data_IF_908902736442
#
_entry.id   IF_908902736442
#
_cell.length_a   1.000
_cell.length_b   1.000
_cell.length_c   1.000
_cell.angle_alpha   90.00
_cell.angle_beta   90.00
_cell.angle_gamma   90.00
#
_symmetry.space_group_name_H-M   'P 1'
#
loop_
_entity.id
_entity.type
_entity.pdbx_description
1 polymer ?
#
# COMPACT_ATOMS: atom_id res chain seq x y z
N UNK A 1 14.54 -26.11 13.53
CA UNK A 1 13.24 -25.07 14.04
C UNK A 1 13.64 -23.78 13.76
N UNK A 2 13.95 -22.74 12.88
CA UNK A 2 13.91 -21.71 12.59
C UNK A 2 13.22 -20.65 13.62
N UNK A 3 13.92 -20.08 14.91
CA UNK A 3 13.86 -19.50 15.49
C UNK A 3 12.46 -17.89 15.00
N UNK A 4 11.28 -17.74 15.87
CA UNK A 4 10.63 -16.73 15.22
C UNK A 4 11.09 -15.46 15.05
N UNK A 5 11.01 -14.77 14.06
CA UNK A 5 11.15 -13.23 13.64
C UNK A 5 10.62 -12.57 14.90
N UNK A 6 11.40 -11.69 15.76
CA UNK A 6 11.28 -10.84 17.01
C UNK A 6 10.83 -9.11 17.00
N UNK A 7 9.29 -8.85 16.15
CA UNK A 7 9.03 -7.73 15.49
C UNK A 7 8.53 -6.58 16.57
N UNK A 8 9.17 -5.69 16.19
CA UNK A 8 9.07 -4.48 17.34
C UNK A 8 7.92 -3.48 16.53
N UNK A 9 7.36 -2.62 17.03
CA UNK A 9 5.96 -1.89 16.30
C UNK A 9 6.23 -0.58 16.35
N UNK A 10 6.45 0.48 15.51
CA UNK A 10 7.05 1.67 15.51
C UNK A 10 5.57 2.33 14.77
N UNK A 11 4.58 2.94 16.46
CA UNK A 11 3.54 4.08 16.30
C UNK A 11 2.52 2.48 16.16
N UNK A 12 1.48 2.79 17.18
CA UNK A 12 0.23 2.36 17.56
C UNK A 12 -0.84 2.90 16.92
N UNK A 13 -0.82 2.54 15.52
CA UNK A 13 -2.18 3.19 14.48
C UNK A 13 -3.21 1.90 14.56
N UNK A 14 -4.46 2.59 13.91
CA UNK A 14 -5.45 1.48 14.10
C UNK A 14 -5.06 -0.04 13.11
N UNK A 15 -4.74 0.76 11.94
CA UNK A 15 -4.49 -0.23 11.23
C UNK A 15 -3.58 -1.60 11.44
N UNK A 16 -2.12 -1.22 11.80
CA UNK A 16 -1.40 -2.38 13.08
C UNK A 16 -2.19 -2.74 13.98
N UNK A 17 -3.25 -2.14 14.85
CA UNK A 17 -3.76 -3.16 15.49
C UNK A 17 -5.18 -3.82 14.95
N UNK A 18 -5.48 -3.70 13.95
CA UNK A 18 -7.14 -4.24 13.51
C UNK A 18 -6.77 -5.23 12.34
N UNK A 19 -5.47 -5.23 11.62
CA UNK A 19 -4.48 -5.87 10.28
C UNK A 19 -3.39 -6.49 10.62
N UNK A 20 -2.50 -6.20 10.66
CA UNK A 20 -1.08 -6.13 11.21
C UNK A 20 -0.71 -7.09 12.19
N UNK A 21 -1.08 -7.12 13.35
CA UNK A 21 -0.84 -7.61 15.04
C UNK A 21 -1.89 -8.87 14.46
N UNK A 22 -2.96 -8.84 14.35
CA UNK A 22 -3.70 -10.26 13.86
C UNK A 22 -2.96 -11.37 12.94
N UNK A 23 -2.52 -10.67 11.51
CA UNK A 23 -2.00 -11.15 10.76
C UNK A 23 -0.75 -12.15 11.19
N UNK A 24 0.09 -11.68 12.46
CA UNK A 24 0.96 -12.54 13.07
C UNK A 24 0.69 -13.96 13.41
N UNK A 25 -0.68 -13.95 14.08
CA UNK A 25 -1.58 -15.41 14.14
C UNK A 25 -1.02 -16.30 13.40
N UNK A 26 -0.18 -17.57 13.65
CA UNK A 26 0.53 -19.11 13.50
C UNK A 26 1.45 -18.68 11.97
N UNK A 27 2.15 -17.16 12.34
CA UNK A 27 3.16 -16.74 11.49
C UNK A 27 4.70 -17.59 12.29
N UNK A 28 5.59 -17.14 11.31
CA UNK A 28 6.53 -17.61 12.48
C UNK A 28 7.47 -16.29 12.51
N UNK A 29 6.57 -15.22 12.94
CA UNK A 29 6.80 -14.07 13.47
C UNK A 29 6.51 -13.78 15.17
N UNK A 30 6.51 -12.62 16.11
CA UNK A 30 5.64 -12.44 16.78
C UNK A 30 6.29 -10.79 17.34
N UNK A 31 4.87 -10.20 17.83
CA UNK A 31 5.20 -8.87 18.63
C UNK A 31 6.03 -8.67 20.20
N UNK A 32 6.60 -8.28 19.88
CA UNK A 32 7.90 -8.20 21.10
C UNK A 32 7.76 -6.89 22.53
N UNK A 33 7.40 -5.86 21.27
CA UNK A 33 7.38 -4.21 21.33
C UNK A 33 6.75 -3.57 21.02
N UNK A 34 6.04 -2.77 21.43
CA UNK A 34 5.74 -1.37 20.79
C UNK A 34 6.31 -0.09 21.25
N UNK A 35 6.31 1.01 20.65
CA UNK A 35 6.70 2.11 20.75
C UNK A 35 5.52 3.45 19.95
N UNK A 36 5.40 4.28 21.07
CA UNK A 36 4.77 5.30 20.64
C UNK A 36 5.35 6.92 21.35
N UNK A 37 5.12 7.83 20.69
CA UNK A 37 5.46 9.30 21.60
C UNK A 37 4.65 9.28 22.52
N UNK A 38 3.56 8.52 22.84
CA UNK A 38 2.51 8.91 23.72
C UNK A 38 2.83 7.59 25.12
N UNK A 39 3.13 8.11 25.83
CA UNK A 39 3.68 6.53 26.85
C UNK A 39 2.18 5.29 26.98
N UNK A 40 1.23 6.31 27.77
CA UNK A 40 -0.45 5.98 27.88
C UNK A 40 -0.36 4.98 26.34
N UNK A 41 -0.31 5.64 25.46
CA UNK A 41 -0.89 5.16 23.94
C UNK A 41 -0.32 3.71 24.10
N UNK A 42 1.00 3.73 24.36
CA UNK A 42 2.17 2.56 24.16
C UNK A 42 1.86 1.64 25.22
N UNK A 43 1.56 2.20 26.55
CA UNK A 43 0.63 1.07 27.74
C UNK A 43 0.06 0.12 26.92
N UNK A 44 -1.21 1.04 26.67
CA UNK A 44 -2.56 0.25 26.73
C UNK A 44 -2.43 -0.70 25.47
N UNK A 45 -1.61 -0.15 23.88
CA UNK A 45 -1.21 -0.81 22.98
C UNK A 45 -0.81 -2.41 23.07
N UNK A 46 0.40 -2.34 24.15
CA UNK A 46 1.33 -3.41 25.00
C UNK A 46 0.24 -4.19 25.18
N UNK A 47 -0.40 -3.84 26.38
CA UNK A 47 -1.65 -4.65 27.23
C UNK A 47 -2.61 -5.59 26.33
N UNK A 48 -2.59 -4.63 25.25
CA UNK A 48 -4.00 -5.70 24.35
C UNK A 48 -3.66 -6.51 24.03
N UNK A 49 -1.88 -6.49 23.35
CA UNK A 49 -1.12 -7.76 22.60
C UNK A 49 -0.25 -8.43 23.31
N UNK A 50 0.32 -8.01 24.35
CA UNK A 50 1.23 -9.08 25.18
C UNK A 50 2.66 -8.55 24.59
N UNK A 51 2.94 -7.40 24.48
CA UNK A 51 3.79 -6.96 24.32
C UNK A 51 4.47 -6.13 25.40
N UNK A 52 5.69 -5.70 25.25
CA UNK A 52 6.64 -4.67 26.14
C UNK A 52 6.00 -3.50 25.67
N UNK A 53 6.22 -2.67 26.34
CA UNK A 53 5.56 -0.97 25.91
C UNK A 53 7.09 -0.30 25.89
N UNK A 54 7.34 0.23 24.84
CA UNK A 54 8.26 1.18 25.08
C UNK A 54 8.38 3.32 24.62
N UNK A 55 8.47 4.20 25.30
CA UNK A 55 8.18 5.12 25.33
C UNK A 55 9.38 6.23 24.14
N UNK A 56 8.44 6.28 23.18
CA UNK A 56 10.07 6.83 22.25
C UNK A 56 10.59 5.52 20.91
N UNK A 57 10.58 5.90 19.72
CA UNK A 57 11.12 5.30 18.91
C UNK A 57 12.35 4.33 19.14
N UNK A 58 13.32 5.31 19.55
CA UNK A 58 14.94 5.12 19.68
C UNK A 58 15.15 3.93 20.86
N UNK A 59 14.40 3.85 22.19
CA UNK A 59 14.26 3.20 22.83
C UNK A 59 13.94 1.51 22.33
N UNK A 60 12.77 1.51 21.94
CA UNK A 60 12.18 0.02 20.94
C UNK A 60 13.63 -0.24 19.74
N UNK A 61 13.95 0.34 19.62
CA UNK A 61 15.59 -0.09 18.38
C UNK A 61 16.27 -0.04 18.92
N UNK A 62 16.76 -0.08 20.22
CA UNK A 62 18.19 -0.41 20.81
C UNK A 62 17.71 -1.41 21.65
N UNK A 63 16.77 -2.18 21.19
CA UNK A 63 16.26 -3.29 22.25
C UNK A 63 16.67 -4.68 21.52
N UNK A 64 17.36 -5.82 22.45
CA UNK A 64 18.43 -6.95 21.99
C UNK A 64 17.12 -8.05 21.27
N UNK A 65 15.69 -7.54 21.65
CA UNK A 65 14.94 -8.82 21.32
C UNK A 65 13.76 -8.19 20.10
N UNK A 66 14.27 -7.45 19.11
CA UNK A 66 13.66 -7.19 18.09
C UNK A 66 14.89 -7.15 17.06
N UNK A 67 14.38 -7.84 16.13
CA UNK A 67 14.90 -8.21 15.14
C UNK A 67 14.70 -7.79 13.93
N UNK A 68 12.98 -7.80 13.30
CA UNK A 68 12.47 -6.40 12.65
C UNK A 68 11.64 -5.08 13.16
N UNK A 69 11.32 -4.61 12.22
CA UNK A 69 10.23 -3.24 12.97
C UNK A 69 9.07 -3.26 11.99
N UNK A 70 7.72 -3.19 12.45
CA UNK A 70 6.56 -2.75 11.47
C UNK A 70 6.75 -1.13 11.83
N UNK A 71 6.58 -0.39 10.67
CA UNK A 71 6.70 1.20 10.64
C UNK A 71 5.34 1.59 10.44
N UNK A 72 4.47 2.05 11.19
CA UNK A 72 2.92 2.83 11.31
C UNK A 72 2.51 3.72 11.74
N UNK A 73 3.58 5.10 11.33
CA UNK A 73 3.48 6.34 11.51
C UNK A 73 2.82 7.28 10.60
N UNK A 74 2.54 8.12 10.53
CA UNK A 74 2.13 8.97 9.04
C UNK A 74 2.91 8.91 8.30
N UNK A 75 2.47 9.36 6.90
CA UNK A 75 3.36 8.97 5.70
C UNK A 75 4.55 9.86 5.94
N UNK A 76 4.38 11.03 6.04
CA UNK A 76 5.33 12.13 5.88
C UNK A 76 6.33 11.78 7.01
N UNK A 77 6.56 10.64 8.13
CA UNK A 77 7.52 10.12 8.95
C UNK A 77 7.70 8.82 8.33
N UNK A 78 7.41 8.41 7.75
CA UNK A 78 7.78 6.52 7.19
C UNK A 78 9.18 6.84 6.62
N UNK A 79 9.97 7.43 5.93
CA UNK A 79 11.33 7.45 5.24
C UNK A 79 12.25 7.68 6.48
N UNK A 80 11.59 8.71 7.54
CA UNK A 80 12.70 8.96 8.49
C UNK A 80 12.62 7.94 9.72
N UNK A 81 12.12 7.09 9.87
CA UNK A 81 11.79 5.96 11.00
C UNK A 81 12.29 4.86 10.35
N UNK A 82 12.07 4.78 9.12
CA UNK A 82 12.78 3.68 8.42
C UNK A 82 14.27 3.74 8.20
N UNK A 83 14.57 4.80 8.20
CA UNK A 83 16.25 4.89 7.89
C UNK A 83 16.57 5.26 9.56
N UNK A 84 16.13 5.37 10.31
CA UNK A 84 16.57 5.39 11.71
C UNK A 84 16.63 4.06 12.19
N UNK A 85 15.50 2.83 11.77
CA UNK A 85 15.62 1.43 12.30
C UNK A 85 16.60 0.54 11.36
N UNK A 86 16.46 0.89 10.28
CA UNK A 86 17.84 0.04 8.92
C UNK A 86 19.63 0.76 9.82
N UNK A 87 19.66 1.53 10.30
CA UNK A 87 20.79 2.42 11.30
C UNK A 87 21.21 1.47 12.07
N UNK A 88 19.73 1.12 13.25
CA UNK A 88 19.61 0.23 14.27
C UNK A 88 20.05 -1.02 13.76
N UNK A 89 20.22 -1.38 12.66
CA UNK A 89 20.55 -2.66 12.05
C UNK A 89 18.98 -3.78 12.09
N UNK A 90 17.96 -3.18 11.89
CA UNK A 90 16.41 -3.88 11.85
C UNK A 90 16.47 -3.91 10.04
N UNK A 91 15.14 -4.94 10.39
CA UNK A 91 14.92 -5.35 8.72
C UNK A 91 13.81 -4.41 9.46
N UNK A 92 13.00 -4.10 8.20
CA UNK A 92 11.74 -3.26 8.12
C UNK A 92 10.73 -3.36 7.25
N UNK A 93 9.63 -3.69 7.76
CA UNK A 93 8.22 -3.86 7.01
C UNK A 93 7.26 -2.43 7.17
N UNK A 94 6.86 -1.46 6.64
CA UNK A 94 6.56 0.10 6.69
C UNK A 94 5.46 -0.43 5.88
N UNK A 95 4.33 0.77 6.09
CA UNK A 95 3.24 1.31 6.04
C UNK A 95 3.53 1.95 4.71
N UNK A 96 2.50 1.66 3.68
CA UNK A 96 2.20 2.46 2.38
C UNK A 96 1.90 3.62 2.62
N UNK A 97 2.61 4.93 1.51
CA UNK A 97 3.50 4.73 0.48
C UNK A 97 5.18 4.55 1.70
N UNK A 98 5.90 4.21 0.94
CA UNK A 98 7.36 4.23 1.84
C UNK A 98 7.60 5.46 2.12
N UNK A 99 7.73 6.46 0.96
CA UNK A 99 7.86 7.84 1.10
C UNK A 99 6.91 8.77 1.10
N UNK A 100 7.26 10.22 0.60
CA UNK A 100 6.09 10.80 -0.22
C UNK A 100 6.81 11.27 -1.40
N UNK A 101 7.72 10.93 -1.76
CA UNK A 101 8.20 11.03 -3.17
C UNK A 101 9.32 9.70 -3.61
N UNK A 102 9.69 9.92 -4.77
CA UNK A 102 10.78 8.86 -5.26
C UNK A 102 12.29 9.15 -4.86
N UNK A 103 12.46 10.35 -4.32
CA UNK A 103 13.80 11.12 -4.03
C UNK A 103 14.08 10.66 -2.38
N UNK A 104 13.34 10.56 -2.04
CA UNK A 104 12.86 10.27 -0.71
C UNK A 104 12.63 8.75 -0.77
N UNK A 105 12.08 7.93 -1.45
CA UNK A 105 12.48 6.17 -1.74
C UNK A 105 13.62 6.15 -1.83
N UNK A 106 14.31 6.47 -2.88
CA UNK A 106 15.66 6.44 -2.98
C UNK A 106 16.36 6.34 -2.22
N UNK A 107 16.25 7.39 -1.33
CA UNK A 107 17.60 7.45 -0.30
C UNK A 107 17.02 6.06 0.73
N UNK A 108 16.04 6.08 0.94
CA UNK A 108 15.48 4.72 2.36
C UNK A 108 16.22 3.15 1.78
N UNK A 109 15.84 3.40 0.19
CA UNK A 109 16.36 2.01 -0.43
C UNK A 109 17.89 1.54 -0.21
N UNK A 110 19.02 2.80 -0.34
CA UNK A 110 20.10 3.41 -0.37
C UNK A 110 20.49 2.98 1.29
N UNK A 111 19.97 3.25 1.92
CA UNK A 111 20.07 3.41 3.14
C UNK A 111 19.91 1.54 3.69
N UNK A 112 19.06 1.38 3.34
CA UNK A 112 19.07 -0.20 3.34
C UNK A 112 19.94 -1.46 2.75
N UNK A 113 20.62 -1.34 1.90
CA UNK A 113 21.61 -1.20 0.99
C UNK A 113 23.17 -1.32 1.84
N UNK A 114 23.17 -0.26 2.10
CA UNK A 114 24.00 0.11 3.04
C UNK A 114 24.16 -0.51 4.51
N UNK A 115 23.07 -0.49 5.18
CA UNK A 115 22.81 -1.70 6.39
C UNK A 115 22.75 -2.86 6.26
N UNK A 116 22.88 -3.57 4.74
CA UNK A 116 22.74 -4.98 4.98
C UNK A 116 21.72 -5.18 5.32
N UNK A 117 20.36 -4.55 5.44
CA UNK A 117 18.73 -5.15 5.79
C UNK A 117 17.55 -4.79 4.73
N UNK A 118 16.82 -5.57 5.08
CA UNK A 118 15.42 -5.64 4.36
C UNK A 118 14.78 -4.42 4.42
N UNK A 119 14.16 -3.80 3.64
CA UNK A 119 13.13 -2.71 3.69
C UNK A 119 12.26 -3.34 2.61
N UNK A 120 10.80 -3.56 3.17
CA UNK A 120 9.60 -3.82 2.19
C UNK A 120 8.77 -3.31 2.41
N UNK A 121 8.22 -2.10 1.19
CA UNK A 121 6.62 -1.38 1.47
C UNK A 121 5.54 -1.96 1.89
N UNK A 122 4.67 -2.10 2.64
CA UNK A 122 3.56 -3.24 3.08
C UNK A 122 2.60 -3.08 1.92
N UNK A 123 2.64 -3.04 0.65
CA UNK A 123 1.65 -2.67 -0.59
C UNK A 123 1.28 -4.38 -0.20
N UNK A 124 0.36 -4.32 0.64
CA UNK A 124 -0.02 -5.65 1.19
C UNK A 124 -1.28 -6.37 0.10
N UNK A 125 -2.21 -5.15 -0.92
CA UNK A 125 -3.38 -5.95 -1.73
C UNK A 125 -2.69 -6.63 -2.65
N UNK A 126 -1.72 -6.20 -3.35
CA UNK A 126 -1.06 -7.35 -4.02
C UNK A 126 -0.46 -8.95 -4.20
N UNK A 127 -0.53 -9.22 -2.47
CA UNK A 127 -0.53 -10.21 -2.42
C UNK A 127 -2.30 -10.94 -1.92
N UNK A 128 -2.99 -10.61 -2.25
CA UNK A 128 -4.17 -11.05 -2.59
C UNK A 128 -4.48 -12.23 -3.72
N UNK A 129 -4.61 -13.41 -3.69
CA UNK A 129 -4.87 -13.82 -4.56
C UNK A 129 -5.68 -14.04 -6.02
N UNK A 130 -6.95 -12.94 -5.73
CA UNK A 130 -7.75 -12.23 -6.83
C UNK A 130 -6.99 -11.93 -8.05
N UNK A 131 -5.79 -11.17 -7.16
CA UNK A 131 -4.69 -9.98 -8.22
C UNK A 131 -4.35 -11.24 -9.24
N UNK A 132 -3.95 -12.67 -8.67
CA UNK A 132 -3.02 -13.60 -9.85
C UNK A 132 -3.89 -14.31 -10.43
N UNK A 133 -5.62 -14.94 -9.86
CA UNK A 133 -6.56 -15.15 -11.17
C UNK A 133 -6.49 -14.03 -11.85
N UNK A 134 -6.56 -12.75 -11.69
CA UNK A 134 -6.74 -11.71 -12.45
C UNK A 134 -6.15 -11.64 -13.44
N UNK A 135 -4.54 -12.12 -13.39
CA UNK A 135 -3.44 -11.96 -14.31
C UNK A 135 -3.20 -13.57 -14.81
N UNK A 136 -3.72 -14.00 -14.18
CA UNK A 136 -3.61 -15.38 -15.16
C UNK A 136 -4.92 -15.38 -16.24
N UNK A 137 -6.37 -15.06 -15.81
CA UNK A 137 -7.19 -14.64 -17.20
C UNK A 137 -6.73 -14.04 -17.98
N UNK A 138 -5.96 -12.94 -17.65
CA UNK A 138 -5.62 -11.86 -18.89
C UNK A 138 -4.24 -12.24 -19.94
N UNK A 139 -3.70 -13.23 -19.16
CA UNK A 139 -2.52 -14.00 -19.93
C UNK A 139 -3.39 -15.46 -20.71
N UNK A 140 -4.16 -15.75 -19.94
CA UNK A 140 -5.05 -16.78 -20.99
C UNK A 140 -5.89 -16.24 -22.00
N UNK A 141 -5.71 -14.62 -22.60
CA UNK A 141 -6.49 -14.52 -23.17
C UNK A 141 -8.13 -14.33 -23.36
N UNK A 142 -8.63 -14.44 -21.73
CA UNK A 142 -9.97 -14.77 -21.52
C UNK A 142 -10.77 -13.28 -21.88
N UNK A 143 -10.16 -12.21 -22.09
CA UNK A 143 -10.72 -10.74 -22.01
C UNK A 143 -10.24 -10.56 -23.45
N UNK A 144 -9.45 -11.13 -24.67
CA UNK A 144 -8.34 -10.88 -25.66
C UNK A 144 -7.47 -9.74 -25.23
N UNK A 145 -7.15 -8.97 -26.05
CA UNK A 145 -6.27 -7.99 -26.21
C UNK A 145 -6.64 -6.79 -25.25
N UNK A 146 -5.85 -6.16 -23.91
CA UNK A 146 -5.85 -5.53 -23.04
C UNK A 146 -6.52 -4.14 -23.58
N UNK A 147 -7.43 -3.42 -23.35
CA UNK A 147 -7.78 -1.91 -24.17
C UNK A 147 -7.26 -0.83 -23.04
N UNK A 148 -8.20 -1.12 -22.62
CA UNK A 148 -8.45 -0.02 -21.16
C UNK A 148 -7.88 -0.64 -19.91
N UNK A 149 -7.51 -0.10 -18.57
CA UNK A 149 -7.68 0.21 -17.48
C UNK A 149 -8.43 0.62 -16.44
N UNK A 150 -9.47 0.75 -16.03
CA UNK A 150 -9.93 1.06 -14.68
C UNK A 150 -9.90 1.03 -13.67
N UNK A 151 -9.41 1.81 -12.69
CA UNK A 151 -9.04 1.79 -11.40
C UNK A 151 -10.09 2.80 -10.44
N UNK A 152 -10.25 2.76 -9.21
CA UNK A 152 -11.01 3.96 -8.31
C UNK A 152 -10.60 3.39 -7.28
N UNK A 153 -10.43 4.10 -6.05
CA UNK A 153 -10.78 3.97 -4.80
C UNK A 153 -10.42 5.53 -4.16
N UNK A 154 -11.75 5.21 -3.10
CA UNK A 154 -12.31 6.14 -3.04
C UNK A 154 -12.83 6.06 -1.54
N UNK A 155 -12.85 6.83 -0.61
CA UNK A 155 -13.77 7.03 0.84
C UNK A 155 -14.80 8.15 1.25
N UNK A 156 -15.87 7.75 2.09
CA UNK A 156 -16.74 9.07 2.65
C UNK A 156 -15.52 9.92 2.81
N UNK A 157 -16.38 11.23 3.41
CA UNK A 157 -15.88 12.64 4.07
C UNK A 157 -14.85 11.45 5.76
N UNK A 158 -14.12 12.01 5.40
CA UNK A 158 -12.75 12.23 6.50
C UNK A 158 -13.19 12.63 7.79
N UNK A 159 -13.21 12.78 8.98
CA UNK A 159 -13.42 13.86 10.48
C UNK A 159 -12.56 15.04 9.86
N UNK A 160 -12.78 16.27 10.26
CA UNK A 160 -11.79 17.48 9.75
C UNK A 160 -10.54 16.94 10.96
N UNK A 161 -10.04 16.72 11.73
CA UNK A 161 -8.96 16.59 12.60
C UNK A 161 -8.56 15.29 11.99
N UNK A 162 -8.34 14.50 11.07
CA UNK A 162 -7.82 13.09 10.44
C UNK A 162 -6.37 14.01 10.06
N UNK A 163 -5.25 13.00 10.20
CA UNK A 163 -4.33 13.22 9.79
C UNK A 163 -3.97 13.85 8.20
N UNK A 164 -5.03 12.81 7.33
CA UNK A 164 -4.84 12.57 5.91
C UNK A 164 -5.20 14.13 5.43
N UNK A 165 -5.60 14.91 6.15
CA UNK A 165 -6.13 16.22 6.05
C UNK A 165 -4.67 17.20 6.33
N UNK A 166 -3.50 16.81 7.10
CA UNK A 166 -2.43 17.64 7.19
C UNK A 166 -1.19 17.21 6.34
N UNK A 167 -0.53 18.42 5.47
CA UNK A 167 0.10 18.62 4.48
C UNK A 167 1.69 18.02 5.14
N UNK A 168 1.71 18.27 6.82
CA UNK A 168 3.21 18.21 7.61
C UNK A 168 3.28 16.85 7.58
N UNK A 169 2.59 15.98 8.17
CA UNK A 169 2.25 14.82 7.91
C UNK A 169 2.17 13.92 7.28
N UNK A 170 2.51 14.54 5.62
CA UNK A 170 2.41 13.40 3.92
C UNK A 170 0.86 13.06 4.16
N UNK A 171 -0.26 14.12 4.34
CA UNK A 171 -1.70 13.74 4.04
C UNK A 171 -1.99 13.82 2.45
N UNK A 172 -2.76 14.17 2.23
CA UNK A 172 -3.67 13.83 0.68
C UNK A 172 -4.05 12.59 0.12
N UNK A 173 -5.33 13.20 -0.57
CA UNK A 173 -6.03 11.71 -1.46
C UNK A 173 -5.10 11.07 -2.57
N UNK A 174 -4.04 11.86 -3.13
CA UNK A 174 -3.22 11.17 -3.60
C UNK A 174 -2.42 9.68 -3.34
N UNK A 175 -1.77 10.05 -2.14
CA UNK A 175 -0.22 9.17 -1.24
C UNK A 175 -1.55 8.02 -0.54
N UNK A 176 -2.64 8.58 -0.21
CA UNK A 176 -3.50 7.20 0.74
C UNK A 176 -4.26 6.80 -0.42
N UNK A 177 -4.94 7.17 -0.81
CA UNK A 177 -6.07 6.10 -2.05
C UNK A 177 -5.98 6.29 -3.17
N UNK A 178 -5.22 7.39 -3.75
CA UNK A 178 -4.50 7.53 -5.39
C UNK A 178 -3.53 6.29 -5.51
N UNK A 179 -2.98 5.90 -4.63
CA UNK A 179 -1.76 5.35 -4.63
C UNK A 179 -2.01 3.26 -5.15
N UNK A 180 -3.89 3.30 -4.96
CA UNK A 180 -4.20 1.54 -5.00
C UNK A 180 -4.20 1.72 -6.55
N UNK A 181 -4.99 2.69 -7.31
CA UNK A 181 -5.22 2.36 -8.69
C UNK A 181 -3.97 3.16 -9.49
N UNK A 182 -3.20 3.88 -8.98
CA UNK A 182 -1.93 3.68 -9.42
C UNK A 182 -0.61 2.34 -9.64
N UNK A 183 -0.94 1.96 -8.49
CA UNK A 183 -0.46 0.32 -8.45
C UNK A 183 -0.53 -0.40 -9.10
N UNK A 184 -2.57 -0.87 -9.49
CA UNK A 184 -3.13 -1.51 -10.34
C UNK A 184 -2.27 -1.22 -11.52
N UNK A 185 -2.61 -0.03 -12.44
CA UNK A 185 -2.14 0.36 -13.43
C UNK A 185 -0.53 -0.19 -13.50
N UNK A 186 0.25 -0.32 -12.49
CA UNK A 186 1.86 -0.93 -12.70
C UNK A 186 1.62 -2.63 -12.39
N UNK A 187 0.63 -2.78 -11.97
CA UNK A 187 0.73 -4.46 -12.40
C UNK A 187 -0.19 -5.14 -13.12
N UNK A 188 -0.44 -4.20 -14.17
CA UNK A 188 -1.38 -5.18 -15.36
C UNK A 188 -0.61 -4.21 -16.81
N UNK A 189 0.08 -3.18 -16.95
CA UNK A 189 0.06 -2.34 -17.61
C UNK A 189 1.95 -2.50 -18.24
N UNK A 190 2.13 -2.44 -19.25
CA UNK A 190 3.40 -2.74 -19.57
C UNK A 190 4.25 -1.18 -19.39
N UNK A 191 5.32 -1.31 -18.32
CA UNK A 191 5.89 0.01 -18.30
C UNK A 191 7.22 0.29 -19.74
N UNK A 192 7.15 1.39 -19.46
CA UNK A 192 7.06 2.74 -18.77
C UNK A 192 5.51 3.15 -18.91
N UNK A 193 4.57 3.70 -18.00
CA UNK A 193 3.59 4.29 -17.55
C UNK A 193 3.38 5.67 -18.28
N UNK A 194 3.20 6.60 -19.40
CA UNK A 194 3.24 8.18 -19.71
C UNK A 194 1.90 8.25 -19.11
N UNK A 195 2.22 9.46 -18.27
CA UNK A 195 1.43 10.56 -17.29
C UNK A 195 0.51 11.41 -18.70
N UNK A 196 -0.39 11.25 -19.44
CA UNK A 196 -1.36 11.94 -20.62
C UNK A 196 -1.61 13.27 -19.93
N UNK A 197 -2.31 13.25 -18.35
CA UNK A 197 -2.88 14.03 -17.94
C UNK A 197 -3.84 14.03 -16.49
N UNK A 198 -3.82 15.00 -15.85
CA UNK A 198 -4.52 14.81 -14.26
C UNK A 198 -5.12 15.88 -13.68
N UNK A 199 -6.26 15.85 -12.59
CA UNK A 199 -6.80 16.25 -12.24
C UNK A 199 -6.70 16.72 -10.62
N UNK A 200 -6.19 17.91 -9.99
CA UNK A 200 -6.42 17.29 -8.56
C UNK A 200 -7.34 18.11 -8.17
N UNK A 201 -8.39 17.87 -7.08
CA UNK A 201 -9.28 19.08 -6.42
C UNK A 201 -8.96 19.27 -4.94
N UNK A 202 -8.88 19.93 -4.68
CA UNK A 202 -8.42 20.87 -3.62
C UNK A 202 -9.83 21.20 -2.46
N UNK A 203 -10.10 21.15 -1.41
CA UNK A 203 -10.83 21.97 -0.23
C UNK A 203 -10.10 22.70 0.62
N UNK A 204 -10.77 23.95 0.71
CA UNK A 204 -10.20 24.84 1.00
C UNK A 204 -9.89 25.17 2.57
N UNK A 205 -10.75 24.14 3.20
CA UNK A 205 -10.32 23.74 4.60
C UNK A 205 -8.97 23.02 5.00
N UNK A 206 -8.79 22.61 3.70
CA UNK A 206 -7.32 22.02 3.99
C UNK A 206 -6.10 22.32 3.14
N UNK A 207 -5.08 22.06 3.67
CA UNK A 207 -3.77 22.26 2.15
C UNK A 207 -3.24 21.42 1.84
N UNK A 208 -4.06 19.75 1.40
CA UNK A 208 -4.09 19.30 0.98
C UNK A 208 -5.13 18.78 -0.45
N UNK A 209 -4.53 17.94 -1.65
CA UNK A 209 -5.73 17.87 -2.27
C UNK A 209 -6.69 16.49 -1.62
N UNK A 210 -8.32 16.69 -1.80
CA UNK A 210 -9.58 15.72 -1.24
C UNK A 210 -9.43 14.75 -2.54
N UNK A 211 -9.01 14.73 -3.52
CA UNK A 211 -9.27 13.64 -4.97
C UNK A 211 -8.60 14.09 -6.27
N UNK A 212 -8.82 13.53 -7.10
CA UNK A 212 -8.47 13.69 -8.13
C UNK A 212 -8.89 12.78 -9.39
N UNK A 213 -7.98 12.69 -10.44
CA UNK A 213 -7.87 12.05 -11.68
C UNK A 213 -6.98 11.66 -12.25
N UNK A 214 -6.57 10.76 -13.16
CA UNK A 214 -5.00 10.55 -13.97
C UNK A 214 -6.07 9.56 -15.39
N UNK A 215 -4.86 10.03 -16.55
CA UNK A 215 -5.06 9.02 -17.54
C UNK A 215 -3.91 9.21 -17.61
N UNK A 216 -3.50 7.69 -18.03
CA UNK A 216 -2.03 7.24 -18.53
C UNK A 216 -1.92 6.57 -19.66
N UNK A 217 -1.22 6.07 -19.88
CA UNK A 217 -0.63 5.49 -21.31
C UNK A 217 0.34 4.65 -21.29
N UNK A 218 -0.07 3.43 -21.54
CA UNK A 218 1.42 2.45 -21.52
C UNK A 218 2.19 2.34 -22.65
N UNK A 219 3.54 1.53 -22.78
CA UNK A 219 4.31 1.23 -23.95
C UNK A 219 3.70 1.08 -24.58
N UNK A 220 2.17 0.16 -24.55
CA UNK A 220 1.75 -1.07 -26.20
C UNK A 220 0.18 0.05 -26.42
N UNK A 221 0.07 1.19 -25.55
CA UNK A 221 -0.64 1.98 -26.04
C UNK A 221 -2.26 1.70 -25.25
N UNK A 222 -2.34 0.90 -24.44
CA UNK A 222 -3.02 0.96 -23.28
C UNK A 222 -3.66 1.81 -22.44
N UNK A 223 -4.61 2.71 -22.58
CA UNK A 223 -5.04 3.74 -21.54
C UNK A 223 -5.64 3.06 -20.30
N UNK A 224 -5.23 4.03 -19.24
CA UNK A 224 -5.48 3.80 -17.98
C UNK A 224 -6.11 5.22 -16.77
N UNK A 225 -7.26 4.58 -16.49
CA UNK A 225 -8.16 5.45 -15.84
C UNK A 225 -8.40 5.67 -14.90
N UNK A 226 -7.87 5.90 -13.52
CA UNK A 226 -7.60 6.36 -12.73
C UNK A 226 -8.63 7.64 -12.04
N UNK A 227 -9.14 6.89 -10.46
CA UNK A 227 -9.56 7.92 -9.70
C UNK A 227 -9.64 7.88 -8.33
N UNK A 228 -9.09 8.78 -7.77
CA UNK A 228 -9.34 8.80 -6.05
C UNK A 228 -10.15 9.29 -5.75
N UNK A 229 -10.25 9.55 -3.97
CA UNK A 229 -10.67 10.71 -3.38
C UNK A 229 -11.24 10.65 -1.76
N UNK A 230 -11.53 11.49 -0.91
CA UNK A 230 -11.92 11.09 0.12
C UNK A 230 -13.52 12.11 0.71
N UNK A 231 -14.26 12.09 -0.47
CA UNK A 231 -15.28 12.65 -0.84
C UNK A 231 -16.22 12.28 -1.53
N UNK A 232 -16.23 10.45 -1.50
CA UNK A 232 -16.85 10.09 -2.50
C UNK A 232 -17.73 8.51 -1.66
N UNK A 233 -18.74 7.89 -2.28
CA UNK A 233 -19.04 7.05 -1.50
C UNK A 233 -17.93 5.82 -1.95
N UNK A 234 -18.36 4.76 -0.49
CA UNK A 234 -16.79 4.13 -0.79
C UNK A 234 -16.31 3.63 -2.13
N UNK A 235 -15.65 3.45 -2.87
CA UNK A 235 -15.42 2.52 -4.21
C UNK A 235 -13.99 1.80 -4.16
N UNK A 236 -13.74 0.57 -4.58
CA UNK A 236 -12.26 -0.14 -3.98
C UNK A 236 -12.38 -1.01 -5.42
N UNK A 237 -11.99 -0.42 -6.77
CA UNK A 237 -12.27 -1.50 -7.39
C UNK A 237 -10.88 -1.48 -8.40
N UNK A 238 -11.07 -2.30 -9.70
CA UNK A 238 -10.67 -1.90 -11.14
C UNK A 238 -11.37 -2.87 -11.96
N UNK A 239 -11.17 -2.54 -13.38
CA UNK A 239 -11.68 -3.46 -14.67
C UNK A 239 -10.40 -3.42 -15.39
N UNK A 240 -10.42 -4.64 -16.09
CA UNK A 240 -9.20 -4.66 -17.07
C UNK A 240 -10.55 -5.36 -18.38
N UNK A 241 -10.67 -4.15 -19.51
CA UNK A 241 -11.29 -4.24 -20.37
C UNK A 241 -10.49 -4.30 -22.46
N UNK A 242 -10.80 -5.25 -22.30
CA UNK A 242 -10.44 -5.88 -23.44
C UNK A 242 -11.30 -6.01 -24.76
N UNK A 243 -10.61 -6.36 -25.98
CA UNK A 243 -11.41 -6.83 -26.86
C UNK A 243 -12.61 -7.92 -27.30
N UNK A 244 -12.69 -8.80 -26.44
CA UNK A 244 -13.79 -9.98 -26.26
C UNK A 244 -14.35 -10.32 -25.27
N UNK A 245 -14.12 -9.02 -24.01
CA UNK A 245 -14.47 -8.88 -22.39
C UNK A 245 -14.14 -7.73 -21.78
N UNK A 246 -14.48 -7.77 -20.61
CA UNK A 246 -13.80 -7.40 -19.54
C UNK A 246 -14.16 -8.14 -18.26
N UNK A 247 -13.10 -8.16 -17.50
CA UNK A 247 -12.81 -8.53 -16.00
C UNK A 247 -13.00 -7.28 -15.00
N UNK A 248 -14.04 -7.45 -13.89
CA UNK A 248 -14.33 -6.67 -13.02
C UNK A 248 -13.95 -7.40 -11.71
N UNK A 249 -13.57 -6.92 -10.94
CA UNK A 249 -13.11 -6.75 -9.25
C UNK A 249 -13.42 -5.70 -8.51
N UNK A 250 -14.29 -5.88 -7.70
CA UNK A 250 -14.99 -5.50 -6.31
C UNK A 250 -13.61 -5.68 -5.45
N UNK A 251 -14.15 -4.97 -3.97
CA UNK A 251 -13.08 -4.47 -2.89
C UNK A 251 -11.80 -5.11 -3.21
N UNK A 252 -10.81 -4.73 -4.17
CA UNK A 252 -9.43 -5.12 -5.26
C UNK A 252 -8.57 -4.83 -4.23
N UNK A 253 -8.88 -3.49 -3.47
CA UNK A 253 -7.93 -3.17 -2.64
C UNK A 253 -7.50 -3.51 -1.28
N UNK A 254 -8.87 -3.09 -0.60
CA UNK A 254 -8.88 -3.33 0.77
C UNK A 254 -10.03 -4.38 1.69
N UNK A 255 -9.70 -5.80 0.94
CA UNK A 255 -11.37 -6.66 1.58
C UNK A 255 -10.79 -7.09 3.05
N UNK A 256 -11.96 -7.27 3.75
CA UNK A 256 -11.74 -7.91 4.82
C UNK A 256 -10.97 -9.50 5.15
N UNK A 257 -10.12 -10.16 5.57
CA UNK A 257 -9.58 -11.25 5.51
C UNK A 257 -10.21 -12.32 5.59
N UNK A 258 -12.13 -12.47 5.71
CA UNK A 258 -13.06 -13.10 5.77
C UNK A 258 -13.76 -12.69 4.29
N UNK A 259 -13.13 -11.76 3.26
CA UNK A 259 -14.18 -11.74 2.34
C UNK A 259 -13.62 -12.84 1.30
N UNK A 260 -14.91 -13.52 0.61
CA UNK A 260 -14.53 -14.01 -0.50
C UNK A 260 -14.88 -12.99 -1.78
N UNK A 261 -13.79 -13.00 -2.36
CA UNK A 261 -13.86 -12.25 -3.74
C UNK A 261 -14.68 -12.84 -4.90
N UNK A 262 -15.77 -12.14 -5.50
CA UNK A 262 -16.17 -12.92 -6.49
C UNK A 262 -15.53 -11.60 -7.89
N UNK A 263 -15.09 -12.44 -8.56
CA UNK A 263 -14.81 -11.89 -10.13
C UNK A 263 -15.40 -12.24 -11.49
N UNK A 264 -16.01 -10.99 -11.50
CA UNK A 264 -17.05 -10.80 -12.84
C UNK A 264 -16.26 -11.04 -13.82
N UNK A 265 -16.47 -12.14 -15.08
CA UNK A 265 -15.64 -11.99 -16.45
C UNK A 265 -17.51 -11.68 -17.43
N UNK A 266 -17.75 -10.55 -17.98
CA UNK A 266 -18.01 -10.51 -18.72
C UNK A 266 -18.26 -10.60 -20.59
N UNK A 267 -18.54 -10.99 -21.23
CA UNK A 267 -18.72 -11.65 -23.23
C UNK A 267 -19.75 -11.31 -23.19
N UNK A 268 -20.26 -10.56 -24.69
CA UNK A 268 -20.97 -9.98 -24.61
C UNK A 268 -22.36 -10.33 -23.59
N UNK A 269 -23.37 -11.34 -24.39
CA UNK A 269 -24.26 -11.39 -23.38
C UNK A 269 -24.53 -12.24 -21.90
N UNK A 270 -23.26 -12.94 -22.06
CA UNK A 270 -22.44 -13.96 -20.73
C UNK A 270 -21.94 -12.87 -19.51
N UNK A 271 -22.34 -13.66 -18.59
CA UNK A 271 -21.37 -12.63 -16.74
C UNK A 271 -21.33 -14.03 -16.20
N UNK A 272 -20.07 -14.50 -16.27
CA UNK A 272 -19.29 -15.53 -15.51
C UNK A 272 -18.69 -14.59 -14.52
N UNK A 273 -19.18 -15.84 -13.39
CA UNK A 273 -19.07 -14.96 -12.21
C UNK A 273 -18.27 -16.51 -11.43
N UNK A 274 -16.78 -15.80 -11.15
CA UNK A 274 -15.57 -16.83 -10.08
C UNK A 274 -15.84 -16.18 -8.59
N UNK A 275 -15.73 -16.79 -7.64
CA UNK A 275 -15.75 -16.60 -6.19
C UNK A 275 -14.45 -17.69 -5.70
N UNK A 276 -13.75 -16.53 -5.20
CA UNK A 276 -12.41 -17.18 -4.79
C UNK A 276 -12.56 -17.32 -3.29
N UNK A 277 -11.42 -17.83 -2.87
CA UNK A 277 -11.07 -18.01 -1.22
C UNK A 277 -10.85 -16.65 -0.38
N UNK A 278 -11.63 -16.64 0.67
CA UNK A 278 -11.16 -15.46 1.81
C UNK A 278 -9.48 -15.93 2.14
N UNK A 279 -8.83 -14.37 1.44
CA UNK A 279 -7.61 -14.40 2.33
C UNK A 279 -6.80 -13.37 2.43
N UNK A 280 -6.30 -13.29 3.66
CA UNK A 280 -5.17 -12.37 4.18
C UNK A 280 -4.22 -11.25 3.66
N UNK A 281 -4.52 -10.90 3.21
CA UNK A 281 -3.47 -10.05 2.15
C UNK A 281 -2.55 -9.21 3.56
N UNK A 282 -2.48 -8.96 4.15
CA UNK A 282 -1.52 -8.50 4.87
C UNK A 282 -0.74 -9.87 5.60
N UNK A 283 -1.60 -10.99 6.09
CA UNK A 283 -0.76 -12.02 6.13
C UNK A 283 0.39 -12.05 4.79
N UNK A 284 -0.34 -12.32 3.61
CA UNK A 284 0.41 -12.62 2.60
C UNK A 284 1.44 -11.59 2.25
N UNK A 285 1.60 -10.45 2.79
CA UNK A 285 2.91 -9.19 2.73
C UNK A 285 3.49 -9.86 4.01
N UNK A 286 2.98 -10.05 5.05
CA UNK A 286 3.88 -10.67 6.57
C UNK A 286 5.01 -11.75 5.86
N UNK A 287 4.57 -12.80 5.25
CA UNK A 287 4.77 -13.94 4.92
C UNK A 287 5.85 -13.41 3.81
N UNK A 288 6.15 -12.79 2.96
CA UNK A 288 6.69 -12.31 2.00
C UNK A 288 7.89 -11.80 2.68
N UNK A 289 7.54 -10.62 3.40
CA UNK A 289 9.02 -10.09 4.36
C UNK A 289 9.31 -10.61 4.87
N UNK A 290 8.86 -11.69 5.66
CA UNK A 290 9.67 -13.06 6.50
C UNK A 290 10.47 -13.47 5.61
N UNK A 291 10.35 -14.03 4.30
CA UNK A 291 10.70 -14.96 2.97
C UNK A 291 12.17 -14.06 3.31
N UNK A 292 12.07 -12.44 2.89
CA UNK A 292 12.90 -12.05 2.08
C UNK A 292 13.83 -11.49 3.19
N UNK A 293 13.57 -11.68 4.43
CA UNK A 293 14.52 -11.33 5.70
C UNK A 293 15.37 -12.79 5.70
N UNK A 294 14.62 -13.88 5.49
CA UNK A 294 15.59 -15.35 5.31
C UNK A 294 16.37 -15.73 4.11
N UNK A 295 16.63 -14.32 3.45
CA UNK A 295 17.43 -14.47 2.14
C UNK A 295 16.80 -14.91 0.99
N UNK A 296 15.28 -14.89 0.60
CA UNK A 296 14.60 -15.24 -0.40
C UNK A 296 14.91 -13.73 -1.60
N UNK A 297 15.22 -13.91 -2.77
CA UNK A 297 15.75 -13.07 -3.75
C UNK A 297 14.85 -12.14 -4.27
N UNK A 298 13.05 -12.04 -4.12
CA UNK A 298 12.52 -11.29 -3.80
C UNK A 298 12.62 -9.92 -3.70
N UNK A 299 13.86 -9.39 -2.65
CA UNK A 299 13.70 -8.25 -2.40
C UNK A 299 14.24 -6.87 -2.39
N UNK A 300 15.05 -7.44 -3.83
CA UNK A 300 15.70 -6.74 -4.84
C UNK A 300 14.31 -5.81 -5.93
N UNK A 301 13.81 -7.01 -6.02
CA UNK A 301 12.25 -6.55 -7.12
C UNK A 301 10.98 -6.02 -6.50
N UNK A 302 11.07 -5.73 -5.24
CA UNK A 302 10.44 -5.16 -4.27
C UNK A 302 11.04 -3.43 -4.38
N UNK A 303 11.95 -3.19 -4.15
CA UNK A 303 12.34 -2.63 -3.88
C UNK A 303 12.35 -1.35 -5.31
N UNK A 304 12.65 -2.17 -7.12
CA UNK A 304 12.22 -1.76 -8.11
C UNK A 304 10.93 -1.12 -8.23
N UNK A 305 9.82 -2.11 -7.54
CA UNK A 305 8.35 -1.33 -7.87
C UNK A 305 8.10 -0.63 -6.89
N UNK A 306 8.52 -0.72 -5.96
CA UNK A 306 8.19 0.48 -4.78
C UNK A 306 9.02 1.75 -5.37
N UNK A 307 9.71 1.92 -5.74
CA UNK A 307 10.64 3.52 -6.78
C UNK A 307 9.52 3.54 -7.91
N UNK A 308 8.81 2.77 -8.63
CA UNK A 308 8.47 2.61 -9.64
C UNK A 308 6.73 3.59 -9.36
N UNK A 309 6.76 3.08 -8.13
CA UNK A 309 4.98 3.32 -7.53
C UNK A 309 5.46 4.53 -7.19
N UNK A 310 6.41 5.45 -6.71
CA UNK A 310 6.43 6.30 -6.50
C UNK A 310 6.61 7.61 -7.51
N UNK A 311 7.55 7.17 -8.25
CA UNK A 311 7.53 7.81 -9.39
C UNK A 311 6.47 8.34 -10.38
N UNK A 312 5.26 7.13 -10.49
CA UNK A 312 4.37 7.21 -10.84
C UNK A 312 3.47 8.37 -9.92
N UNK A 313 3.68 7.80 -8.91
CA UNK A 313 2.60 8.82 -8.02
C UNK A 313 3.18 10.56 -8.08
N UNK A 314 4.71 11.08 -8.24
CA UNK A 314 5.27 11.76 -8.56
C UNK A 314 4.48 12.65 -9.73
N UNK A 315 4.55 12.21 -10.72
CA UNK A 315 4.30 11.91 -12.46
C UNK A 315 2.64 12.44 -12.25
N UNK A 316 2.17 12.10 -11.61
CA UNK A 316 0.44 12.41 -11.37
C UNK A 316 0.12 13.58 -10.76
N UNK A 317 0.95 13.90 -9.58
CA UNK A 317 1.59 14.87 -8.83
C UNK A 317 1.48 16.44 -9.78
N UNK A 318 2.72 16.40 -10.66
CA UNK A 318 2.93 16.86 -11.16
C UNK A 318 2.30 17.87 -12.68
N UNK A 319 1.87 16.49 -13.06
CA UNK A 319 0.30 16.71 -14.32
C UNK A 319 -0.26 17.18 -13.64
N UNK A 320 -1.06 17.29 -12.41
CA UNK A 320 -2.32 17.49 -11.76
C UNK A 320 -2.91 19.04 -11.75
N UNK A 321 -3.44 19.43 -12.99
CA UNK A 321 -3.91 20.88 -12.52
C UNK A 321 -5.21 20.92 -11.83
N UNK A 322 -5.06 22.24 -11.31
CA UNK A 322 -5.83 22.62 -9.82
C UNK A 322 -7.14 22.81 -10.59
N UNK A 323 -8.22 21.83 -10.09
CA UNK A 323 -9.68 22.12 -10.86
C UNK A 323 -9.63 23.44 -9.70
N UNK A 324 -10.46 24.54 -10.29
CA UNK A 324 -11.45 25.62 -9.46
C UNK A 324 -12.01 24.82 -8.31
N UNK A 325 -12.03 25.65 -7.26
CA UNK A 325 -13.37 25.41 -6.48
C UNK A 325 -14.61 25.67 -7.32
N UNK A 326 -15.35 24.01 -6.89
CA UNK A 326 -16.67 23.36 -7.05
C UNK A 326 -17.73 24.33 -5.95
N UNK A 327 -18.61 25.20 -7.03
CA UNK A 327 -19.45 25.98 -6.29
C UNK A 327 -20.36 25.52 -6.05
#
# INVERSE_FOLDING_TARGET
VTDAIRIGLIGCSSIAARRFVPALAGSTARLTAVAARDPARAAAFAARFGAAATTGYRELLARDDVDAVYVSVPTGRHAAETTAALAAGRHVLVEKPLAVDAAEGAAVLAAARRAGRVVMENRMFVHHGQHRVAAELLADGAIGDLRVLGAAMAVPPLPAGDIRHRSDLGGGALLDVGYYPAHAALLHLRAPLEVVGATRRTDPRYDVEVGGAALLRDAAGVDAHLTYGFTHAYRSRYELWGERGRLVLERAFTPAAGWQPVLRLHRQDRVELRTLPAEDHFRGALDAFLAAVRGDAESAAHGARTLAGLALLDAIRAAGRRAGPQR
#
